data_IF_330335869184
#
_entry.id   IF_330335869184
#
_cell.length_a   1.000
_cell.length_b   1.000
_cell.length_c   1.000
_cell.angle_alpha   90.00
_cell.angle_beta   90.00
_cell.angle_gamma   90.00
#
_symmetry.space_group_name_H-M   'P 1'
#
loop_
_entity.id
_entity.type
_entity.pdbx_description
1 polymer ?
#
# COMPACT_ATOMS: atom_id res chain seq x y z
N UNK A 1 1.55 -14.48 -37.32
CA UNK A 1 1.09 -14.06 -36.28
C UNK A 1 0.68 -15.50 -35.08
N UNK A 2 1.37 -15.89 -34.98
CA UNK A 2 0.85 -17.28 -33.77
C UNK A 2 2.42 -16.60 -33.20
N UNK A 3 3.41 -16.42 -33.22
CA UNK A 3 4.60 -16.15 -32.56
C UNK A 3 4.01 -14.59 -31.71
N UNK A 4 3.72 -13.75 -32.13
CA UNK A 4 2.88 -13.18 -31.29
C UNK A 4 1.96 -13.16 -29.75
N UNK A 5 1.17 -14.28 -30.02
CA UNK A 5 0.87 -14.77 -29.49
C UNK A 5 1.20 -15.70 -28.28
N UNK A 6 2.58 -16.48 -28.43
CA UNK A 6 2.95 -16.96 -27.35
C UNK A 6 4.11 -16.14 -26.31
N UNK A 7 4.21 -14.68 -27.22
CA UNK A 7 4.87 -13.62 -26.19
C UNK A 7 3.85 -13.29 -25.53
N UNK A 8 2.82 -12.59 -25.81
CA UNK A 8 1.68 -12.19 -24.76
C UNK A 8 1.33 -13.52 -24.16
N UNK A 9 1.16 -14.57 -24.13
CA UNK A 9 1.11 -15.55 -22.95
C UNK A 9 2.08 -15.80 -22.28
N UNK A 10 3.34 -15.76 -22.29
CA UNK A 10 4.31 -15.76 -21.58
C UNK A 10 4.69 -14.65 -20.67
N UNK A 11 3.96 -13.59 -21.13
CA UNK A 11 4.14 -12.49 -20.42
C UNK A 11 2.79 -12.59 -19.31
N UNK A 12 2.05 -12.44 -19.56
CA UNK A 12 0.37 -12.82 -19.03
C UNK A 12 0.79 -14.04 -17.46
N UNK A 13 1.63 -15.18 -17.74
CA UNK A 13 2.20 -16.12 -17.31
C UNK A 13 3.22 -15.73 -16.10
N UNK A 14 4.19 -14.65 -16.28
CA UNK A 14 4.91 -13.90 -15.82
C UNK A 14 4.34 -13.09 -14.56
N UNK A 15 3.50 -12.26 -15.28
CA UNK A 15 2.55 -11.37 -14.54
C UNK A 15 1.39 -12.41 -13.03
N UNK A 16 1.12 -13.50 -13.81
CA UNK A 16 0.23 -14.02 -12.65
C UNK A 16 1.28 -14.66 -11.63
N UNK A 17 2.59 -15.09 -11.36
CA UNK A 17 3.50 -15.38 -11.33
C UNK A 17 3.91 -14.41 -9.65
N UNK A 18 4.23 -13.28 -10.67
CA UNK A 18 4.96 -11.98 -10.35
C UNK A 18 3.72 -11.74 -8.98
N UNK A 19 2.28 -12.06 -9.57
CA UNK A 19 1.77 -11.70 -8.30
C UNK A 19 2.14 -12.51 -6.91
N UNK A 20 1.35 -13.45 -7.18
CA UNK A 20 1.72 -14.43 -6.36
C UNK A 20 2.72 -14.80 -5.33
N UNK A 21 4.41 -14.16 -6.05
CA UNK A 21 5.29 -13.79 -5.57
C UNK A 21 5.34 -12.88 -4.28
N UNK A 22 4.70 -11.62 -5.19
CA UNK A 22 4.44 -10.39 -4.24
C UNK A 22 3.24 -10.39 -3.04
N UNK A 23 2.57 -10.98 -3.13
CA UNK A 23 1.45 -11.86 -2.28
C UNK A 23 2.19 -12.54 -0.86
N UNK A 24 3.37 -13.28 -1.04
CA UNK A 24 4.27 -13.54 -0.31
C UNK A 24 4.64 -13.12 0.51
N UNK A 25 5.36 -12.05 -0.91
CA UNK A 25 6.37 -10.88 0.28
C UNK A 25 5.33 -9.98 1.23
N UNK A 26 4.46 -9.17 0.59
CA UNK A 26 3.42 -8.58 1.27
C UNK A 26 2.87 -9.43 2.75
N UNK A 27 2.45 -10.95 2.83
CA UNK A 27 2.81 -11.29 4.44
C UNK A 27 3.64 -10.77 4.78
N UNK A 28 4.84 -11.37 4.42
CA UNK A 28 6.20 -10.50 4.99
C UNK A 28 6.43 -9.15 5.27
N UNK A 29 6.14 -8.54 4.93
CA UNK A 29 6.41 -6.89 4.81
C UNK A 29 4.85 -6.57 6.20
N UNK A 30 4.00 -7.27 5.99
CA UNK A 30 3.15 -6.95 7.43
C UNK A 30 2.96 -7.65 8.48
N UNK A 31 4.26 -8.63 8.49
CA UNK A 31 4.80 -8.94 9.70
C UNK A 31 5.95 -8.79 10.66
N UNK A 32 6.85 -7.77 9.29
CA UNK A 32 7.62 -7.35 9.83
C UNK A 32 7.68 -5.66 10.14
N UNK A 33 6.05 -5.09 10.01
CA UNK A 33 5.65 -4.29 10.12
C UNK A 33 4.89 -3.90 11.52
N UNK A 34 4.63 -5.38 12.14
CA UNK A 34 4.01 -5.28 13.50
C UNK A 34 5.49 -5.12 14.79
N UNK A 35 6.37 -5.04 14.66
CA UNK A 35 7.36 -4.73 15.07
C UNK A 35 7.42 -3.22 15.13
N UNK A 36 6.41 -2.40 15.00
CA UNK A 36 6.16 -1.04 14.96
C UNK A 36 5.68 -0.70 16.27
N UNK A 37 4.34 -1.49 17.28
CA UNK A 37 3.90 -1.55 17.78
C UNK A 37 4.91 -1.52 19.42
N UNK A 38 5.95 -2.53 19.42
CA UNK A 38 7.05 -2.23 20.39
C UNK A 38 8.09 -0.91 20.40
N UNK A 39 8.05 -1.07 18.97
CA UNK A 39 9.08 0.40 18.61
C UNK A 39 8.47 1.64 19.36
N UNK A 40 6.90 1.82 19.09
CA UNK A 40 6.27 2.77 19.58
C UNK A 40 6.01 2.68 21.03
N UNK A 41 5.84 1.67 21.91
CA UNK A 41 6.05 1.36 23.06
C UNK A 41 6.87 1.31 24.09
N UNK A 42 8.39 1.50 23.17
CA UNK A 42 9.37 1.53 23.40
C UNK A 42 9.56 3.84 23.84
N UNK A 43 9.41 4.51 22.61
CA UNK A 43 8.96 5.98 22.51
C UNK A 43 8.01 6.50 23.80
N UNK A 44 7.27 5.57 24.11
CA UNK A 44 6.59 6.15 24.82
C UNK A 44 7.19 5.77 26.52
N UNK A 45 7.58 4.97 26.65
CA UNK A 45 8.70 4.54 27.86
C UNK A 45 9.82 5.47 27.83
N UNK A 46 10.15 6.45 27.05
CA UNK A 46 11.43 6.86 26.71
C UNK A 46 10.86 8.60 27.25
N UNK A 47 9.08 8.60 27.26
CA UNK A 47 8.54 10.08 27.15
C UNK A 47 8.50 10.53 25.94
N UNK A 48 8.90 10.07 25.00
CA UNK A 48 8.46 10.90 23.59
C UNK A 48 7.08 10.75 22.93
N UNK A 49 6.30 9.89 23.44
CA UNK A 49 5.09 9.77 22.59
C UNK A 49 4.38 9.27 24.09
N UNK A 50 2.63 9.85 23.67
CA UNK A 50 1.61 9.70 24.63
C UNK A 50 0.91 8.72 23.97
N UNK A 51 1.10 7.58 22.98
CA UNK A 51 0.46 6.47 22.72
C UNK A 51 -0.06 5.52 23.90
N UNK A 52 -1.34 4.78 23.56
CA UNK A 52 -1.62 3.94 24.74
C UNK A 52 -0.57 2.75 25.07
N UNK A 53 0.00 1.94 25.81
CA UNK A 53 0.14 0.67 25.52
C UNK A 53 -0.35 -0.20 24.89
N UNK A 54 -1.96 -0.32 25.04
CA UNK A 54 -2.91 -1.32 24.55
C UNK A 54 -2.94 -0.71 22.54
N UNK A 55 -3.15 0.11 22.51
CA UNK A 55 -3.24 0.49 20.89
C UNK A 55 -1.67 0.13 20.69
N UNK A 56 -0.44 0.34 20.90
CA UNK A 56 0.56 -0.51 20.53
C UNK A 56 0.62 -1.79 20.10
N UNK A 57 0.22 -2.75 21.81
CA UNK A 57 -0.40 -4.24 21.32
C UNK A 57 -1.63 -4.67 20.44
N UNK A 58 -2.17 -3.85 19.86
CA UNK A 58 -3.71 -4.31 19.44
C UNK A 58 -3.05 -3.84 17.67
N UNK A 59 -2.44 -2.78 17.13
CA UNK A 59 -1.48 -2.48 16.29
C UNK A 59 -0.68 -3.33 16.02
N UNK A 60 -0.18 -4.03 16.33
CA UNK A 60 0.90 -5.29 16.58
C UNK A 60 0.29 -6.62 15.97
N UNK A 61 -0.78 -7.01 17.03
CA UNK A 61 -2.05 -8.33 16.48
C UNK A 61 -2.18 -7.83 15.55
N UNK A 62 -3.20 -7.04 14.76
CA UNK A 62 -3.73 -6.65 13.91
C UNK A 62 -3.10 -6.81 12.35
N UNK A 63 -1.58 -6.40 12.32
CA UNK A 63 -0.47 -6.79 11.95
C UNK A 63 -0.19 -7.99 11.32
N UNK A 64 0.41 -8.64 12.41
CA UNK A 64 0.41 -10.04 12.57
C UNK A 64 -1.13 -11.02 12.37
N UNK A 65 -2.25 -10.91 12.48
CA UNK A 65 -3.42 -11.41 11.93
C UNK A 65 -3.67 -11.46 10.29
N UNK A 66 -3.28 -9.68 9.95
CA UNK A 66 -3.38 -9.47 8.63
C UNK A 66 -2.26 -10.33 7.71
N UNK A 67 -1.15 -10.44 8.24
CA UNK A 67 -0.02 -11.35 7.54
C UNK A 67 -0.10 -13.14 7.65
N UNK A 68 -1.11 -13.57 8.67
CA UNK A 68 -1.47 -14.94 9.03
C UNK A 68 -1.87 -15.13 7.49
N UNK A 69 -3.57 -13.60 7.41
CA UNK A 69 -4.40 -13.97 6.45
C UNK A 69 -4.20 -13.81 5.23
N UNK A 70 -3.23 -13.37 4.94
CA UNK A 70 -2.60 -12.68 3.55
C UNK A 70 -2.06 -14.34 3.21
N UNK A 71 -0.86 -14.85 4.38
CA UNK A 71 -0.17 -16.33 3.63
C UNK A 71 -1.41 -17.17 3.60
N UNK A 72 -2.39 -17.14 3.99
CA UNK A 72 -3.51 -18.15 4.29
C UNK A 72 -3.88 -18.24 2.27
N UNK A 73 -4.78 -16.91 2.13
CA UNK A 73 -5.19 -16.40 1.42
C UNK A 73 -3.78 -16.50 0.44
N UNK A 74 -2.79 -16.45 -0.12
CA UNK A 74 -2.21 -16.68 -1.38
C UNK A 74 -1.96 -18.22 -1.65
N UNK A 75 -2.10 -19.42 -0.09
CA UNK A 75 -1.88 -20.48 -0.52
C UNK A 75 -3.29 -20.89 -1.29
N UNK A 76 -4.08 -20.35 -1.01
CA UNK A 76 -5.88 -21.35 -2.11
C UNK A 76 -6.11 -19.97 -2.88
N UNK A 77 -5.79 -18.86 -2.86
CA UNK A 77 -6.39 -18.00 -4.28
C UNK A 77 -5.32 -17.05 -4.58
N UNK A 78 -3.90 -17.28 -4.98
CA UNK A 78 -2.62 -16.79 -5.17
C UNK A 78 -2.36 -15.75 -6.23
N UNK A 79 -3.92 -16.07 -7.01
CA UNK A 79 -3.77 -15.36 -8.44
C UNK A 79 -5.19 -14.18 -8.03
N UNK A 80 -5.87 -14.23 -7.21
CA UNK A 80 -7.17 -13.65 -6.55
C UNK A 80 -6.73 -12.02 -6.28
N UNK A 81 -7.64 -11.32 -7.22
CA UNK A 81 -7.30 -9.97 -6.54
C UNK A 81 -7.91 -9.79 -4.92
N UNK A 82 -8.55 -10.23 -4.65
CA UNK A 82 -8.89 -10.11 -3.32
C UNK A 82 -7.86 -10.31 -2.12
N UNK A 83 -7.28 -11.86 -3.07
CA UNK A 83 -5.45 -11.68 -1.89
C UNK A 83 -4.73 -10.44 -2.20
N UNK A 84 -4.57 -9.72 -2.90
CA UNK A 84 -3.62 -8.31 -3.33
C UNK A 84 -4.58 -7.46 -2.38
N UNK A 85 -5.78 -7.00 -2.65
CA UNK A 85 -6.16 -5.99 -1.71
C UNK A 85 -6.25 -6.27 -0.08
N UNK A 86 -6.50 -7.64 -0.03
CA UNK A 86 -6.60 -7.96 1.71
C UNK A 86 -5.37 -7.56 2.75
N UNK A 87 -3.81 -7.56 1.57
CA UNK A 87 -2.71 -7.06 2.29
C UNK A 87 -2.96 -5.58 2.38
N UNK A 88 -2.92 -4.89 1.09
CA UNK A 88 -3.38 -3.86 0.77
C UNK A 88 -4.02 -2.78 1.59
N UNK A 89 -5.20 -3.01 1.68
CA UNK A 89 -6.35 -2.60 2.59
C UNK A 89 -6.41 -2.80 4.05
N UNK A 90 -5.72 -4.00 4.29
CA UNK A 90 -5.09 -4.42 5.59
C UNK A 90 -4.21 -3.48 6.28
N UNK A 91 -3.38 -3.28 5.82
CA UNK A 91 -2.16 -2.12 5.67
C UNK A 91 -2.80 -0.67 5.67
N UNK A 92 -3.68 0.10 5.01
CA UNK A 92 -3.88 1.30 4.97
C UNK A 92 -5.02 1.35 6.40
N UNK A 93 -5.44 0.33 7.01
CA UNK A 93 -6.40 0.33 7.96
C UNK A 93 -5.59 0.53 9.40
N UNK A 94 -4.78 -0.50 9.23
CA UNK A 94 -3.67 -0.48 10.20
C UNK A 94 -3.29 1.29 10.65
N UNK A 95 -2.89 1.70 9.60
CA UNK A 95 -1.91 3.09 9.50
C UNK A 95 -3.49 4.36 9.81
N UNK A 96 -4.56 3.64 9.37
CA UNK A 96 -6.04 4.81 9.85
C UNK A 96 -5.72 4.75 11.43
N UNK A 97 -5.62 3.28 11.89
CA UNK A 97 -5.67 3.18 13.35
C UNK A 97 -4.51 3.78 14.24
N UNK A 98 -3.52 4.08 13.58
CA UNK A 98 -1.99 4.59 13.91
C UNK A 98 -2.51 5.90 14.09
N UNK A 99 -3.03 6.36 13.11
CA UNK A 99 -3.59 7.96 12.69
C UNK A 99 -4.17 8.68 14.31
N UNK A 100 -5.72 7.71 14.54
CA UNK A 100 -6.16 7.70 15.49
C UNK A 100 -5.59 7.50 16.85
N UNK A 101 -4.49 6.73 17.03
CA UNK A 101 -3.61 6.59 18.44
C UNK A 101 -2.50 8.14 18.22
N UNK A 102 -2.69 8.76 17.06
CA UNK A 102 -1.80 10.32 17.56
C UNK A 102 -0.47 9.76 17.09
N UNK A 103 -0.15 8.42 16.20
CA UNK A 103 1.07 8.39 15.40
C UNK A 103 1.27 9.38 14.26
N UNK A 104 2.20 9.87 14.51
CA UNK A 104 2.55 10.74 13.35
C UNK A 104 3.05 9.75 11.61
N UNK A 105 2.13 9.08 11.05
CA UNK A 105 2.61 7.88 10.48
C UNK A 105 2.33 8.69 8.82
N UNK A 106 1.77 9.62 8.18
CA UNK A 106 1.54 9.90 6.73
C UNK A 106 2.25 9.89 6.06
N UNK A 107 3.50 9.82 6.08
CA UNK A 107 4.65 9.58 5.39
C UNK A 107 4.46 7.89 4.94
N UNK A 108 4.14 7.09 5.49
CA UNK A 108 3.81 5.63 5.71
C UNK A 108 2.71 5.27 4.36
N UNK A 109 1.70 6.49 4.53
CA UNK A 109 0.89 6.40 3.38
C UNK A 109 1.22 6.19 1.93
N UNK A 110 2.22 6.57 1.94
CA UNK A 110 2.89 6.47 0.41
C UNK A 110 3.40 5.19 -0.07
N UNK A 111 3.28 4.39 1.10
CA UNK A 111 4.17 2.83 0.84
C UNK A 111 3.32 2.06 0.54
N UNK A 112 1.99 2.22 0.69
CA UNK A 112 0.76 1.50 -0.07
C UNK A 112 0.92 1.48 -1.75
N UNK A 113 1.12 2.22 -2.16
CA UNK A 113 1.14 2.75 -3.97
C UNK A 113 2.28 2.25 -4.25
N UNK A 114 3.79 2.58 -3.28
CA UNK A 114 5.05 2.25 -4.01
C UNK A 114 5.28 0.71 -3.74
N UNK A 115 4.59 0.29 -2.37
CA UNK A 115 4.53 -1.64 -2.89
C UNK A 115 3.57 -1.93 -3.45
N UNK A 116 2.15 -1.28 -4.10
CA UNK A 116 1.19 -2.29 -5.31
C UNK A 116 2.17 -2.05 -6.62
N UNK A 117 2.90 -0.83 -6.73
CA UNK A 117 3.74 -0.85 -8.50
C UNK A 117 4.64 -2.63 -8.66
N UNK A 118 5.38 -3.18 -7.33
CA UNK A 118 5.90 -4.08 -7.67
C UNK A 118 4.77 -5.41 -8.27
N UNK A 119 3.26 -4.87 -8.31
CA UNK A 119 2.55 -6.14 -8.71
C UNK A 119 2.80 -5.99 -10.43
N UNK A 120 3.47 -4.65 -10.68
CA UNK A 120 3.46 -4.29 -12.46
C UNK A 120 2.03 -4.43 -13.32
N UNK A 121 1.01 -3.95 -12.53
CA UNK A 121 -0.36 -4.20 -13.07
C UNK A 121 -1.05 -2.90 -12.80
N UNK A 122 -1.22 -2.19 -13.56
CA UNK A 122 -1.72 -0.84 -13.55
C UNK A 122 -2.81 -0.89 -13.35
N UNK A 123 -3.88 -2.01 -13.58
CA UNK A 123 -5.21 -1.80 -12.40
C UNK A 123 -5.19 -1.73 -10.93
N UNK A 124 -3.99 -2.74 -10.56
CA UNK A 124 -3.70 -2.57 -9.50
C UNK A 124 -3.06 -1.66 -8.34
N UNK A 125 -2.29 -0.93 -9.14
CA UNK A 125 -1.86 0.36 -8.63
C UNK A 125 -2.98 1.25 -8.78
N UNK A 126 -3.52 1.94 -9.65
CA UNK A 126 -4.82 3.09 -9.85
C UNK A 126 -5.65 2.71 -8.86
N UNK A 127 -6.41 1.39 -8.31
CA UNK A 127 -6.83 0.90 -7.48
C UNK A 127 -6.71 1.19 -6.04
N UNK A 128 -5.20 0.36 -6.00
CA UNK A 128 -4.89 1.19 -4.80
C UNK A 128 -4.08 3.02 -4.45
N UNK A 129 -4.22 3.26 -5.12
CA UNK A 129 -4.14 4.85 -5.35
C UNK A 129 -5.18 5.74 -4.89
N UNK A 130 -6.59 5.21 -5.70
CA UNK A 130 -7.57 5.25 -5.19
C UNK A 130 -8.00 5.11 -3.72
N UNK A 131 -7.94 4.17 -3.16
CA UNK A 131 -8.74 3.45 -1.81
C UNK A 131 -7.27 4.07 -1.32
N UNK A 132 -6.13 4.16 -1.01
CA UNK A 132 -5.29 4.83 -0.26
C UNK A 132 -5.67 6.75 0.24
N UNK A 133 -6.08 7.84 -0.90
CA UNK A 133 -6.52 8.53 -0.76
C UNK A 133 -7.75 8.71 -0.39
N UNK A 134 -8.57 7.74 -0.39
CA UNK A 134 -10.18 7.47 0.51
C UNK A 134 -9.69 7.23 2.09
N UNK A 135 -8.23 6.34 2.24
CA UNK A 135 -8.41 5.94 4.01
C UNK A 135 -7.24 7.43 3.98
N UNK A 136 -6.62 7.93 4.03
CA UNK A 136 -6.58 9.32 3.79
C UNK A 136 -7.24 10.15 3.90
N UNK A 137 -8.10 10.28 3.61
CA UNK A 137 -9.32 10.87 3.99
C UNK A 137 -10.57 11.04 4.61
N UNK A 138 -10.55 9.40 5.31
CA UNK A 138 -11.25 9.12 6.61
C UNK A 138 -10.19 9.29 7.99
N UNK A 139 -9.30 8.67 7.74
CA UNK A 139 -8.11 9.37 8.74
C UNK A 139 -7.66 10.67 9.01
N UNK A 140 -7.93 11.98 8.46
CA UNK A 140 -7.67 13.27 8.49
C UNK A 140 -8.84 13.75 9.20
N UNK A 141 -10.09 12.98 9.10
CA UNK A 141 -11.41 13.25 9.14
C UNK A 141 -11.99 13.13 10.58
N UNK A 142 -11.35 11.49 10.83
CA UNK A 142 -11.11 11.38 12.36
C UNK A 142 -10.34 12.30 13.41
N UNK A 143 -9.37 12.26 12.77
CA UNK A 143 -8.43 13.29 13.90
C UNK A 143 -8.50 14.98 13.63
N UNK A 144 -9.67 15.29 12.96
CA UNK A 144 -9.60 16.70 12.56
C UNK A 144 -9.81 17.53 13.91
N UNK A 145 -10.50 17.34 14.66
CA UNK A 145 -10.87 17.87 15.94
C UNK A 145 -9.34 17.47 16.66
N UNK A 146 -9.14 16.58 16.92
CA UNK A 146 -7.91 16.58 17.59
C UNK A 146 -6.60 17.65 17.27
N UNK A 147 -6.49 17.68 15.46
CA UNK A 147 -5.39 18.43 15.01
C UNK A 147 -5.54 19.89 15.04
N UNK A 148 -7.04 20.22 14.62
CA UNK A 148 -7.64 21.49 15.16
C UNK A 148 -6.89 22.32 16.28
N UNK A 149 -7.18 21.61 17.67
CA UNK A 149 -6.86 22.14 19.20
C UNK A 149 -5.34 22.49 18.87
N UNK A 150 -4.87 21.76 18.11
CA UNK A 150 -3.31 21.75 18.34
C UNK A 150 -3.04 22.83 17.49
N UNK A 151 -3.25 23.38 16.73
CA UNK A 151 -2.82 24.89 15.83
C UNK A 151 -3.83 26.11 16.18
N UNK A 152 -3.15 26.77 16.40
CA UNK A 152 -4.02 28.41 16.65
C UNK A 152 -4.27 28.78 15.58
N UNK A 153 -3.56 28.31 14.05
CA UNK A 153 -4.03 29.02 12.97
C UNK A 153 -5.68 28.63 12.02
N UNK A 154 -5.86 27.78 12.75
CA UNK A 154 -7.61 27.29 12.54
C UNK A 154 -8.26 27.41 13.52
N UNK A 155 -9.50 28.00 13.07
CA UNK A 155 -10.41 28.38 14.07
C UNK A 155 -11.76 26.96 14.48
N UNK A 156 -11.86 26.18 13.03
CA UNK A 156 -12.84 24.70 13.25
C UNK A 156 -11.83 23.71 12.88
N UNK A 157 -12.20 22.33 13.20
CA UNK A 157 -11.95 21.57 12.49
C UNK A 157 -11.71 21.15 11.00
N UNK A 158 -13.12 21.78 10.32
CA UNK A 158 -13.25 21.93 9.33
C UNK A 158 -12.33 22.43 8.05
N UNK A 159 -12.00 23.51 8.35
CA UNK A 159 -11.14 24.56 8.18
C UNK A 159 -9.41 23.42 8.50
N UNK A 160 -9.19 23.50 9.17
CA UNK A 160 -7.98 22.37 9.02
C UNK A 160 -8.37 21.56 8.10
N UNK A 161 -8.55 20.57 8.36
CA UNK A 161 -9.38 19.05 7.56
C UNK A 161 -9.21 19.80 6.20
N UNK A 162 -10.17 21.05 5.15
CA UNK A 162 -9.55 21.36 3.81
C UNK A 162 -8.37 21.51 3.48
N UNK A 163 -7.92 22.28 4.39
CA UNK A 163 -6.30 23.05 4.26
C UNK A 163 -5.53 21.64 4.11
N UNK A 164 -5.55 20.42 5.18
CA UNK A 164 -4.87 19.88 5.00
C UNK A 164 -4.89 18.73 3.49
N UNK A 165 -6.18 18.69 3.27
CA UNK A 165 -6.41 17.43 2.03
C UNK A 165 -6.37 18.31 0.92
N UNK A 166 -6.01 19.71 0.95
CA UNK A 166 -5.80 19.82 -0.08
C UNK A 166 -4.94 19.54 -0.74
N UNK A 167 -3.34 20.06 0.11
CA UNK A 167 -2.30 19.25 -0.19
C UNK A 167 -1.59 17.89 -0.32
N UNK A 168 -2.98 16.49 0.51
CA UNK A 168 -2.77 15.72 0.28
C UNK A 168 -3.18 15.61 -1.26
N UNK A 169 -4.10 16.05 -1.54
CA UNK A 169 -4.69 15.54 -3.01
C UNK A 169 -3.86 15.78 -4.02
N UNK A 170 -3.05 17.08 -3.86
CA UNK A 170 -1.95 17.41 -4.52
C UNK A 170 -0.98 16.54 -4.06
N UNK A 171 -0.57 15.81 -3.25
CA UNK A 171 0.42 15.08 -3.22
C UNK A 171 0.10 13.12 -4.16
N UNK A 172 -1.14 13.18 -3.95
CA UNK A 172 -2.09 11.95 -4.07
C UNK A 172 -1.72 12.08 -6.00
N UNK A 173 -2.37 12.70 -6.30
CA UNK A 173 -2.01 13.13 -7.94
C UNK A 173 -0.93 13.25 -8.27
N UNK A 174 0.54 13.71 -8.06
CA UNK A 174 1.42 13.63 -8.20
C UNK A 174 2.06 11.98 -7.79
N UNK A 175 1.66 11.53 -7.44
CA UNK A 175 2.34 9.79 -6.84
C UNK A 175 1.44 9.11 -7.92
N UNK A 176 0.25 9.44 -7.89
CA UNK A 176 -0.50 8.61 -8.72
C UNK A 176 0.17 8.32 -10.31
N UNK A 177 0.03 9.94 -10.69
CA UNK A 177 0.09 9.86 -12.10
C UNK A 177 2.25 9.70 -12.47
N UNK A 178 3.03 10.04 -11.41
CA UNK A 178 4.56 9.35 -11.67
C UNK A 178 4.41 7.97 -11.69
N UNK A 179 3.89 7.36 -10.56
CA UNK A 179 3.45 5.69 -10.64
C UNK A 179 2.92 5.20 -11.63
N UNK A 180 1.77 5.44 -11.74
CA UNK A 180 1.35 5.00 -13.35
C UNK A 180 2.13 5.41 -14.47
N UNK A 181 3.13 6.24 -15.01
CA UNK A 181 3.71 6.45 -15.92
C UNK A 181 5.02 5.42 -15.38
N UNK A 182 5.36 5.04 -14.30
CA UNK A 182 6.83 4.17 -13.74
C UNK A 182 5.84 2.99 -13.88
N UNK A 183 4.96 2.49 -13.73
CA UNK A 183 4.54 0.84 -13.80
C UNK A 183 4.02 0.50 -15.47
N UNK A 184 3.80 1.55 -16.13
CA UNK A 184 3.17 1.21 -17.68
C UNK A 184 4.77 1.12 -18.36
N UNK A 185 5.69 1.80 -18.19
CA UNK A 185 7.19 1.80 -18.48
C UNK A 185 7.76 0.39 -18.15
N UNK A 186 7.36 -0.14 -16.80
CA UNK A 186 7.95 -1.49 -16.33
C UNK A 186 7.17 -2.42 -16.95
N UNK A 187 6.01 -2.43 -16.94
CA UNK A 187 4.82 -3.32 -17.95
C UNK A 187 5.14 -3.53 -18.89
N UNK A 188 6.10 -2.02 -20.23
CA UNK A 188 5.91 -2.00 -21.72
C UNK A 188 6.80 -3.10 -21.76
N UNK A 189 8.30 -2.65 -20.69
CA UNK A 189 9.52 -3.43 -20.91
C UNK A 189 9.77 -4.78 -20.93
N UNK A 190 9.09 -5.25 -20.11
CA UNK A 190 8.87 -6.80 -19.61
C UNK A 190 8.10 -6.96 -20.89
N UNK A 191 6.80 -6.82 -21.33
CA UNK A 191 6.27 -7.16 -22.27
C UNK A 191 7.16 -7.39 -23.39
N UNK A 192 7.76 -6.42 -23.83
CA UNK A 192 9.00 -6.31 -24.81
C UNK A 192 9.94 -7.66 -24.92
N UNK A 193 10.75 -7.49 -23.50
CA UNK A 193 11.74 -8.47 -23.38
C UNK A 193 10.79 -9.80 -23.52
N UNK A 194 9.79 -10.75 -22.96
CA UNK A 194 9.00 -11.44 -23.72
C UNK A 194 8.73 -12.05 -24.97
N UNK A 195 8.12 -10.25 -25.39
CA UNK A 195 7.74 -11.19 -27.26
C UNK A 195 9.44 -11.16 -28.22
N UNK A 196 9.90 -10.47 -27.61
CA UNK A 196 11.60 -10.34 -28.59
C UNK A 196 12.21 -11.86 -28.24
N UNK A 197 12.36 -12.51 -26.88
CA UNK A 197 12.84 -13.54 -27.06
C UNK A 197 11.74 -15.39 -27.94
N UNK A 198 10.52 -14.82 -27.62
CA UNK A 198 9.90 -15.24 -28.37
C UNK A 198 10.17 -15.56 -29.62
N UNK A 199 10.91 -15.01 -30.25
CA UNK A 199 11.32 -14.63 -31.50
C UNK A 199 12.34 -15.24 -32.10
N UNK A 200 13.45 -14.96 -31.03
CA UNK A 200 14.73 -15.95 -31.19
C UNK A 200 14.15 -16.85 -31.13
N UNK A 201 13.30 -17.94 -29.87
CA UNK A 201 13.58 -19.52 -29.55
C UNK A 201 12.72 -20.07 -30.67
N UNK A 202 12.15 -19.74 -31.59
CA UNK A 202 11.47 -19.80 -33.10
C UNK A 202 12.84 -20.03 -34.40
N UNK A 203 14.13 -18.87 -34.11
CA UNK A 203 14.78 -19.23 -34.85
C UNK A 203 16.09 -20.12 -35.42
N UNK A 204 15.80 -20.88 -33.74
CA UNK A 204 16.75 -21.99 -33.64
C UNK A 204 16.14 -23.29 -33.28
#
# INVERSE_FOLDING_TARGET
MPVQDSGIKRYRDFVLKNRRSMNESMAKILFFCAFAGPAIALDRFLGYCDVSYSSCVLMSLALIILSFGQKILNRYFPLSLWTVFWGLVGFMGVLTFMCTAKVGVYITYALVPMVSLFYCEKKIYLISVALNYVMILVSNMLVSDFRALLRTDFREPLEWFIAVMGGYTIESIAIGGAGYYLCNRISNHFRSIYTSNSVLDQKY
#
